data_IF_386787768730
#
_entry.id   IF_386787768730
#
_cell.length_a   1.000
_cell.length_b   1.000
_cell.length_c   1.000
_cell.angle_alpha   90.00
_cell.angle_beta   90.00
_cell.angle_gamma   90.00
#
_symmetry.space_group_name_H-M   'P 1'
#
loop_
_entity.id
_entity.type
_entity.pdbx_description
1 polymer ?
#
# COMPACT_ATOMS: atom_id res chain seq x y z
N UNK A 1 0.56 17.74 -9.28
CA UNK A 1 -0.24 18.53 -10.24
C UNK A 1 -1.75 18.45 -9.52
N UNK A 2 -2.14 19.70 -9.16
CA UNK A 2 -3.90 19.68 -8.66
C UNK A 2 -4.88 19.05 -9.76
N UNK A 3 -5.18 18.06 -9.06
CA UNK A 3 -6.29 17.33 -9.83
C UNK A 3 -5.65 15.98 -10.49
N UNK A 4 -4.51 15.70 -9.82
CA UNK A 4 -3.75 14.33 -10.72
C UNK A 4 -3.79 13.44 -9.36
N UNK A 5 -4.13 11.96 -9.61
CA UNK A 5 -4.32 11.22 -8.50
C UNK A 5 -2.32 10.54 -8.39
N UNK A 6 -1.61 10.64 -7.54
CA UNK A 6 -0.58 10.03 -7.26
C UNK A 6 -0.93 8.42 -6.24
N UNK A 7 0.13 8.29 -6.46
CA UNK A 7 0.59 6.89 -5.94
C UNK A 7 1.91 7.35 -4.74
N UNK A 8 1.13 6.99 -3.64
CA UNK A 8 2.42 7.36 -2.43
C UNK A 8 2.16 6.26 -1.62
N UNK A 9 3.70 5.77 -0.85
CA UNK A 9 4.08 5.41 -0.24
C UNK A 9 4.94 5.08 0.83
N UNK A 10 4.79 5.23 1.79
CA UNK A 10 5.74 5.59 3.38
C UNK A 10 6.29 4.06 3.75
N UNK A 11 7.67 3.78 4.17
CA UNK A 11 8.40 2.80 4.54
C UNK A 11 9.00 3.45 5.84
N UNK A 12 8.76 2.20 6.84
CA UNK A 12 9.93 2.94 8.00
C UNK A 12 10.46 1.33 8.41
N UNK A 13 11.59 1.39 8.62
CA UNK A 13 11.98 -0.20 9.09
C UNK A 13 12.56 0.23 11.05
N UNK A 14 12.61 -0.90 11.72
CA UNK A 14 12.73 -1.18 13.07
C UNK A 14 14.58 -1.46 13.04
N UNK A 15 15.33 -1.65 12.25
CA UNK A 15 16.57 -1.71 12.49
C UNK A 15 17.59 -0.42 11.79
N UNK A 16 18.79 -0.42 12.07
CA UNK A 16 19.83 0.64 11.49
C UNK A 16 19.36 1.88 11.76
N UNK A 17 19.11 2.29 12.82
CA UNK A 17 18.54 3.67 13.35
C UNK A 17 17.09 4.29 12.37
N UNK A 18 16.38 3.33 11.97
CA UNK A 18 15.20 3.59 11.28
C UNK A 18 14.93 4.68 10.43
N UNK A 19 15.60 3.37 8.62
CA UNK A 19 14.92 4.30 7.55
C UNK A 19 14.17 4.18 7.25
N UNK A 20 13.27 5.76 6.57
CA UNK A 20 12.60 6.19 6.41
C UNK A 20 12.55 6.36 4.82
N UNK A 21 11.70 5.86 4.06
CA UNK A 21 11.33 6.51 2.87
C UNK A 21 9.88 6.25 1.95
N UNK A 22 9.99 7.45 0.85
CA UNK A 22 9.19 8.30 0.18
C UNK A 22 9.23 7.56 -0.99
N UNK A 23 7.81 7.41 -1.71
CA UNK A 23 7.75 7.04 -2.97
C UNK A 23 6.44 7.72 -3.10
N UNK A 24 7.08 7.87 -4.52
CA UNK A 24 6.21 8.78 -5.34
C UNK A 24 5.71 8.32 -6.70
N UNK A 25 4.71 7.70 -7.37
CA UNK A 25 4.88 6.52 -8.16
C UNK A 25 5.42 5.40 -8.51
N UNK A 26 5.66 5.02 -7.65
CA UNK A 26 6.57 3.61 -7.00
C UNK A 26 8.01 3.91 -7.24
N UNK A 27 8.62 5.30 -7.17
CA UNK A 27 10.17 5.14 -6.90
C UNK A 27 10.31 6.26 -5.85
N UNK A 28 11.36 5.82 -5.04
CA UNK A 28 11.76 6.63 -4.36
C UNK A 28 12.42 7.80 -4.52
N UNK A 29 11.60 8.85 -4.02
CA UNK A 29 12.10 10.20 -3.87
C UNK A 29 13.03 10.71 -2.87
N UNK A 30 12.64 10.10 -1.50
CA UNK A 30 12.88 10.66 -0.54
C UNK A 30 13.56 9.29 0.33
N UNK A 31 15.10 9.78 1.34
CA UNK A 31 15.75 8.57 1.86
C UNK A 31 16.17 9.14 2.48
N UNK A 32 16.09 8.63 4.45
CA UNK A 32 17.05 9.34 4.92
C UNK A 32 16.53 8.46 6.60
N UNK A 33 18.02 8.21 7.11
CA UNK A 33 18.00 7.42 9.10
C UNK A 33 17.40 8.49 9.46
N UNK A 34 15.99 8.08 10.07
CA UNK A 34 15.29 9.09 11.33
C UNK A 34 16.01 9.17 12.57
N UNK A 35 16.88 8.12 12.86
CA UNK A 35 17.61 8.32 13.97
C UNK A 35 16.38 7.34 15.27
N UNK A 36 15.24 7.21 14.45
CA UNK A 36 14.26 7.10 15.57
C UNK A 36 13.34 5.59 15.04
N UNK A 37 14.21 4.33 15.03
CA UNK A 37 13.06 3.16 14.10
C UNK A 37 11.86 3.00 15.05
N UNK A 38 11.02 1.96 14.45
CA UNK A 38 9.80 1.90 14.17
C UNK A 38 9.73 1.25 15.91
N UNK A 39 9.17 1.49 17.03
CA UNK A 39 9.08 0.83 18.13
C UNK A 39 7.55 0.58 18.41
N UNK A 40 7.18 -0.15 19.29
CA UNK A 40 5.74 -0.68 19.15
C UNK A 40 4.53 0.86 19.53
N UNK A 41 3.30 0.70 19.19
CA UNK A 41 2.70 2.02 19.64
C UNK A 41 2.27 1.99 20.45
N UNK A 42 2.90 3.42 21.15
CA UNK A 42 2.84 3.65 22.60
C UNK A 42 1.29 3.99 22.69
N UNK A 43 0.37 4.50 22.07
CA UNK A 43 -1.05 4.36 22.08
C UNK A 43 -1.74 3.40 20.97
N UNK A 44 -2.67 2.91 21.57
CA UNK A 44 -3.48 1.75 20.62
C UNK A 44 -4.92 2.40 20.24
N UNK A 45 -4.94 2.89 19.32
CA UNK A 45 -6.12 4.56 18.83
C UNK A 45 -6.58 3.46 17.42
N UNK A 46 -7.67 4.49 17.40
CA UNK A 46 -7.66 4.00 16.04
C UNK A 46 -6.59 4.66 14.99
N UNK A 47 -6.52 4.25 13.49
CA UNK A 47 -5.84 4.76 13.06
C UNK A 47 -6.95 5.64 12.15
N UNK A 48 -6.27 7.25 11.89
CA UNK A 48 -6.90 7.88 11.05
C UNK A 48 -6.09 8.23 9.77
N UNK A 49 -7.07 8.38 8.46
CA UNK A 49 -6.13 8.65 7.48
C UNK A 49 -6.99 9.95 7.19
N UNK A 50 -5.90 10.86 6.13
CA UNK A 50 -6.57 12.12 5.63
C UNK A 50 -7.00 13.28 6.77
N UNK A 51 -6.12 12.91 8.16
CA UNK A 51 -6.23 14.09 9.16
C UNK A 51 -5.09 14.00 10.09
N UNK A 52 -4.35 15.41 10.38
CA UNK A 52 -3.59 15.50 11.40
C UNK A 52 -3.25 16.85 12.22
N UNK A 53 -3.50 16.78 13.67
CA UNK A 53 -3.51 17.81 14.35
C UNK A 53 -5.26 18.73 14.54
N UNK A 54 -5.92 18.11 14.11
CA UNK A 54 -7.33 18.42 13.62
C UNK A 54 -7.72 19.05 12.06
N UNK A 55 -6.72 19.58 11.78
CA UNK A 55 -6.65 19.42 10.51
C UNK A 55 -6.76 18.60 9.15
N UNK A 56 -8.48 18.84 8.51
CA UNK A 56 -8.16 17.79 7.57
C UNK A 56 -7.66 17.76 5.96
N UNK A 57 -7.41 16.74 5.32
CA UNK A 57 -6.81 16.63 3.86
C UNK A 57 -8.17 16.96 3.66
N UNK A 58 -7.98 18.42 2.27
CA UNK A 58 -9.12 18.39 1.23
C UNK A 58 -8.88 17.56 -0.03
N UNK A 59 -8.20 16.65 -0.07
CA UNK A 59 -8.23 16.03 -1.08
C UNK A 59 -9.30 14.74 -1.00
N UNK A 60 -8.72 13.28 -1.81
CA UNK A 60 -9.49 12.55 -2.02
C UNK A 60 -8.50 11.35 -1.87
N UNK A 61 -8.79 10.29 -0.97
CA UNK A 61 -7.75 9.16 -0.73
C UNK A 61 -8.73 7.99 -1.36
N UNK A 62 -7.96 7.22 -1.73
CA UNK A 62 -8.21 5.45 -2.07
C UNK A 62 -7.20 4.66 -1.76
N UNK A 63 -7.56 3.38 -1.64
CA UNK A 63 -7.39 2.66 -2.26
C UNK A 63 -5.89 2.47 -0.65
N UNK A 64 -6.32 2.33 0.43
CA UNK A 64 -5.33 2.86 1.85
C UNK A 64 -4.86 1.43 2.06
N UNK A 65 -3.57 1.27 1.98
CA UNK A 65 -3.07 -0.39 2.35
C UNK A 65 -1.83 -0.27 3.73
N UNK A 66 -2.16 -1.43 4.51
CA UNK A 66 -1.39 -1.13 5.55
C UNK A 66 -0.64 -2.51 5.84
N UNK A 67 0.93 -2.43 6.04
CA UNK A 67 1.59 -3.74 6.59
C UNK A 67 2.46 -3.86 7.69
N UNK A 68 2.62 -4.79 7.88
CA UNK A 68 3.77 -4.90 9.64
C UNK A 68 5.16 -5.45 9.21
N UNK A 69 4.96 -4.67 7.92
CA UNK A 69 7.04 -4.79 7.20
C UNK A 69 7.48 -3.31 6.42
N UNK A 70 8.48 -3.11 5.87
CA UNK A 70 8.70 -2.02 5.08
C UNK A 70 8.84 -3.13 4.05
N UNK A 71 8.34 -2.23 2.86
CA UNK A 71 8.69 -3.40 1.10
C UNK A 71 9.42 -2.52 0.99
N UNK A 72 9.84 -3.34 -0.19
CA UNK A 72 11.10 -2.79 -0.56
C UNK A 72 10.76 -1.96 -2.11
N UNK A 73 11.49 -1.87 -2.91
CA UNK A 73 11.01 -1.09 -4.22
C UNK A 73 10.50 -1.64 -5.26
N UNK A 74 10.62 -3.28 -5.34
CA UNK A 74 10.05 -3.92 -6.33
C UNK A 74 8.41 -4.28 -5.56
N UNK A 75 8.36 -4.10 -4.73
CA UNK A 75 7.08 -4.67 -3.87
C UNK A 75 6.57 -3.09 -4.22
N UNK A 76 6.88 -2.16 -3.68
CA UNK A 76 6.11 -1.16 -3.54
C UNK A 76 5.56 -0.61 -5.69
N UNK A 77 6.01 -0.86 -6.30
CA UNK A 77 5.86 -0.95 -7.74
C UNK A 77 4.79 -1.86 -8.29
N UNK A 78 4.98 -3.17 -7.76
CA UNK A 78 4.34 -4.12 -7.81
C UNK A 78 2.96 -3.72 -7.35
N UNK A 79 2.83 -3.24 -5.94
CA UNK A 79 1.36 -2.76 -5.71
C UNK A 79 0.93 -1.88 -6.54
N UNK A 80 1.60 -0.56 -6.58
CA UNK A 80 0.86 0.42 -7.86
C UNK A 80 0.39 0.06 -8.68
N UNK A 81 1.24 -1.06 -10.01
CA UNK A 81 0.75 -1.46 -11.08
C UNK A 81 -0.41 -2.37 -10.68
N UNK A 82 -0.38 -3.30 -9.65
CA UNK A 82 -1.36 -4.30 -9.56
C UNK A 82 -2.99 -3.39 -9.12
N UNK A 83 -2.49 -2.23 -8.32
CA UNK A 83 -3.99 -1.07 -8.32
C UNK A 83 -4.97 -1.65 -7.14
N UNK A 84 -6.41 -1.41 -7.08
CA UNK A 84 -6.68 -2.06 -6.14
C UNK A 84 -8.34 -3.11 -6.20
N UNK A 85 -8.70 -3.02 -7.70
CA UNK A 85 -9.50 -4.00 -7.69
C UNK A 85 -8.78 -5.30 -8.19
N UNK A 86 -7.69 -5.58 -8.55
CA UNK A 86 -6.62 -7.01 -8.55
C UNK A 86 -6.29 -7.45 -7.10
N UNK A 87 -5.84 -6.28 -6.04
CA UNK A 87 -5.55 -6.66 -4.90
C UNK A 87 -6.77 -7.23 -3.79
N UNK A 88 -7.69 -6.32 -4.09
CA UNK A 88 -9.41 -6.19 -3.13
C UNK A 88 -9.98 -7.79 -3.79
N UNK A 89 -9.49 -8.02 -5.22
CA UNK A 89 -10.02 -9.60 -5.74
C UNK A 89 -9.16 -10.46 -4.61
N UNK A 90 -8.79 -11.20 -3.78
CA UNK A 90 -8.43 -12.15 -3.01
C UNK A 90 -8.11 -13.53 -3.69
N UNK A 91 -8.75 -13.48 -4.99
CA UNK A 91 -8.99 -14.62 -5.52
C UNK A 91 -8.57 -14.66 -7.08
N UNK A 92 -8.08 -14.80 -7.73
CA UNK A 92 -7.60 -14.65 -9.30
C UNK A 92 -8.71 -16.08 -9.23
N UNK A 93 -9.54 -15.97 -10.52
CA UNK A 93 -10.59 -16.70 -10.37
C UNK A 93 -9.66 -17.59 -11.59
N UNK A 94 -8.95 -17.04 -11.91
CA UNK A 94 -7.60 -18.25 -13.42
C UNK A 94 -6.90 -19.20 -12.88
N UNK A 95 -7.62 -20.39 -12.53
CA UNK A 95 -7.53 -21.56 -11.79
C UNK A 95 -7.84 -21.58 -11.02
N UNK A 96 -9.37 -21.30 -10.64
CA UNK A 96 -9.90 -21.77 -9.66
C UNK A 96 -10.91 -23.01 -10.30
N UNK A 97 -11.14 -23.88 -9.71
CA UNK A 97 -12.40 -25.04 -9.56
C UNK A 97 -13.15 -24.43 -10.14
N UNK A 98 -14.10 -23.83 -9.73
CA UNK A 98 -15.16 -22.83 -10.38
C UNK A 98 -15.37 -22.79 -11.52
N UNK A 99 -13.68 -21.57 -11.90
CA UNK A 99 -13.91 -21.18 -13.63
C UNK A 99 -13.27 -22.42 -14.32
N UNK A 100 -12.34 -23.43 -13.77
CA UNK A 100 -12.07 -24.52 -14.87
C UNK A 100 -13.38 -25.37 -15.25
N UNK A 101 -14.04 -25.73 -14.23
CA UNK A 101 -15.70 -26.29 -14.56
C UNK A 101 -16.48 -25.79 -15.53
N UNK A 102 -16.63 -24.19 -15.49
CA UNK A 102 -17.47 -23.30 -16.28
C UNK A 102 -17.02 -23.17 -17.57
N UNK A 103 -15.47 -23.25 -17.76
CA UNK A 103 -15.26 -23.59 -19.38
C UNK A 103 -15.33 -24.90 -19.72
N UNK A 104 -14.98 -26.05 -19.03
CA UNK A 104 -15.88 -27.19 -19.43
C UNK A 104 -16.84 -27.43 -19.99
N UNK A 105 -17.74 -26.94 -19.20
CA UNK A 105 -19.28 -27.11 -19.45
C UNK A 105 -19.38 -25.88 -20.57
N UNK A 106 -18.73 -25.13 -20.76
CA UNK A 106 -19.14 -24.00 -22.05
C UNK A 106 -18.59 -24.28 -23.25
N UNK A 107 -17.76 -25.75 -23.35
CA UNK A 107 -17.09 -26.00 -24.55
C UNK A 107 -17.75 -27.74 -25.06
N UNK A 108 -19.37 -27.97 -24.11
CA UNK A 108 -20.06 -28.67 -24.92
C UNK A 108 -21.44 -28.30 -25.59
#
# INVERSE_FOLDING_TARGET
>A
KIGQWYYLAYTHTTGNGGLVRIFVNGTATHEEESKNPVLPAGKTGAVQIGTWGGEAWPGAVDEVRLWNRALNDAEIKFSMQLGAKEFATPVEPKNKLAVTWSQVKSSW
#
